data_IF_437696372025
#
_entry.id   IF_437696372025
#
_cell.length_a   1.000
_cell.length_b   1.000
_cell.length_c   1.000
_cell.angle_alpha   90.00
_cell.angle_beta   90.00
_cell.angle_gamma   90.00
#
_symmetry.space_group_name_H-M   'P 1'
#
loop_
_entity.id
_entity.type
_entity.pdbx_description
1 polymer ?
#
# COMPACT_ATOMS: atom_id res chain seq x y z
N UNK A 1 4.37 -20.85 -33.03
CA UNK A 1 5.10 -20.57 -31.71
C UNK A 1 4.39 -20.08 -30.50
N UNK A 2 3.96 -21.47 -29.52
CA UNK A 2 2.90 -20.54 -28.44
C UNK A 2 4.05 -19.65 -27.41
N UNK A 3 2.72 -18.85 -27.23
CA UNK A 3 3.30 -17.38 -26.22
C UNK A 3 3.16 -17.81 -25.16
N UNK A 4 4.22 -18.34 -24.29
CA UNK A 4 4.31 -18.51 -22.70
C UNK A 4 3.48 -17.95 -22.46
N UNK A 5 2.09 -18.23 -21.78
CA UNK A 5 1.20 -17.13 -21.07
C UNK A 5 1.87 -16.69 -19.72
N UNK A 6 2.25 -15.35 -20.01
CA UNK A 6 3.23 -14.91 -18.66
C UNK A 6 2.69 -15.65 -17.84
N UNK A 7 3.25 -16.22 -16.88
CA UNK A 7 3.62 -17.62 -15.71
C UNK A 7 2.78 -16.39 -14.50
N UNK A 8 1.68 -17.09 -14.35
CA UNK A 8 0.53 -16.41 -13.57
C UNK A 8 1.57 -15.58 -12.50
N UNK A 9 2.18 -14.71 -12.41
CA UNK A 9 2.74 -14.05 -11.14
C UNK A 9 2.01 -14.19 -9.73
N UNK A 10 2.24 -15.05 -8.52
CA UNK A 10 2.00 -15.43 -8.12
C UNK A 10 2.06 -14.82 -6.73
N UNK A 11 1.14 -13.94 -6.12
CA UNK A 11 1.32 -12.85 -5.16
C UNK A 11 1.67 -13.72 -4.04
N UNK A 12 1.54 -14.98 -3.66
CA UNK A 12 2.15 -15.55 -2.51
C UNK A 12 3.57 -15.99 -2.66
N UNK A 13 3.65 -16.20 -4.00
CA UNK A 13 5.47 -16.23 -4.09
C UNK A 13 6.15 -15.65 -4.48
N UNK A 14 5.98 -14.48 -4.39
CA UNK A 14 6.30 -12.81 -4.27
C UNK A 14 6.65 -12.83 -3.06
N UNK A 15 5.34 -11.99 -1.76
CA UNK A 15 5.39 -12.39 -0.99
C UNK A 15 6.15 -13.35 0.38
N UNK A 16 6.20 -14.38 -0.42
CA UNK A 16 6.82 -15.50 0.22
C UNK A 16 8.87 -15.05 -0.42
N UNK A 17 9.10 -14.62 -1.22
CA UNK A 17 10.11 -14.62 -1.78
C UNK A 17 10.77 -13.18 -1.36
N UNK A 18 10.22 -11.83 -0.77
CA UNK A 18 9.99 -11.02 0.10
C UNK A 18 10.38 -11.28 1.47
N UNK A 19 9.65 -12.06 2.33
CA UNK A 19 10.14 -12.79 3.36
C UNK A 19 11.20 -13.23 3.59
N UNK A 20 11.27 -14.42 2.75
CA UNK A 20 12.93 -14.96 2.99
C UNK A 20 14.12 -13.79 2.38
N UNK A 21 14.17 -12.91 1.89
CA UNK A 21 14.94 -11.81 1.58
C UNK A 21 15.16 -11.01 2.76
N UNK A 22 13.98 -10.73 3.22
CA UNK A 22 13.85 -9.87 4.45
C UNK A 22 14.27 -10.68 5.99
N UNK A 23 14.05 -11.88 6.07
CA UNK A 23 14.73 -12.94 7.08
C UNK A 23 15.70 -13.26 7.10
N UNK A 24 16.20 -13.57 6.37
CA UNK A 24 17.69 -14.50 5.46
C UNK A 24 18.56 -13.63 5.05
N UNK A 25 18.46 -12.81 4.69
CA UNK A 25 19.09 -11.47 3.43
C UNK A 25 19.32 -12.46 2.27
N UNK A 26 18.42 -12.96 1.86
CA UNK A 26 18.47 -13.45 0.14
C UNK A 26 18.11 -12.55 -0.74
N UNK A 27 19.59 -12.05 -1.59
CA UNK A 27 19.62 -11.15 -2.40
C UNK A 27 19.08 -11.68 -3.36
N UNK A 28 19.36 -12.73 -4.23
CA UNK A 28 18.28 -13.21 -5.11
C UNK A 28 17.17 -13.39 -5.10
N UNK A 29 16.35 -13.64 -4.14
CA UNK A 29 14.66 -14.20 -3.48
C UNK A 29 14.07 -12.24 -4.07
N UNK A 30 15.53 -11.68 -3.60
CA UNK A 30 14.94 -9.71 -3.30
C UNK A 30 14.57 -9.45 -4.59
N UNK A 31 16.06 -9.85 -5.49
CA UNK A 31 16.03 -9.27 -6.82
C UNK A 31 15.18 -9.40 -7.78
N UNK A 32 14.56 -11.16 -7.89
CA UNK A 32 13.60 -11.40 -8.09
C UNK A 32 12.01 -11.07 -8.25
N UNK A 33 11.65 -11.09 -6.63
CA UNK A 33 10.42 -10.27 -6.00
C UNK A 33 10.82 -8.50 -6.80
N UNK A 34 12.05 -7.95 -6.56
CA UNK A 34 11.72 -6.80 -7.16
C UNK A 34 11.80 -6.41 -8.99
N UNK A 35 11.85 -7.62 -9.90
CA UNK A 35 11.81 -7.46 -11.46
C UNK A 35 10.31 -8.17 -11.75
N UNK A 36 9.81 -8.94 -10.71
CA UNK A 36 8.12 -9.39 -11.01
C UNK A 36 7.30 -7.86 -10.37
N UNK A 37 7.73 -7.19 -8.93
CA UNK A 37 6.93 -5.65 -8.68
C UNK A 37 7.32 -4.80 -9.53
N UNK A 38 8.58 -4.47 -10.68
CA UNK A 38 8.54 -3.83 -11.64
C UNK A 38 7.81 -4.29 -12.70
N UNK A 39 7.82 -5.32 -13.08
CA UNK A 39 6.71 -5.46 -14.05
C UNK A 39 5.41 -5.41 -13.66
N UNK A 40 4.84 -5.57 -12.48
CA UNK A 40 3.53 -5.40 -12.17
C UNK A 40 3.20 -4.06 -12.45
N UNK A 41 4.04 -2.63 -11.68
CA UNK A 41 4.05 -1.44 -11.52
C UNK A 41 3.95 -1.02 -13.09
N UNK A 42 4.64 -1.27 -14.02
CA UNK A 42 4.68 -0.35 -14.93
C UNK A 42 3.73 -1.05 -16.09
N UNK A 43 3.15 -2.45 -16.10
CA UNK A 43 2.07 -2.60 -16.68
C UNK A 43 0.65 -2.25 -16.31
N UNK A 44 -0.52 -1.31 -17.45
CA UNK A 44 -1.28 -0.81 -17.19
C UNK A 44 -2.28 -2.43 -16.63
N UNK A 45 -2.06 -3.62 -17.46
CA UNK A 45 -2.67 -4.54 -17.01
C UNK A 45 -3.27 -5.60 -16.06
N UNK A 46 -1.52 -4.59 -15.02
CA UNK A 46 -1.48 -5.06 -13.93
C UNK A 46 -1.38 -4.53 -12.81
N UNK A 47 -2.32 -2.96 -12.73
CA UNK A 47 -2.26 -2.27 -11.84
C UNK A 47 -3.06 -2.92 -10.50
N UNK A 48 -3.73 -3.41 -10.69
CA UNK A 48 -5.28 -3.91 -9.94
C UNK A 48 -4.15 -4.63 -9.10
N UNK A 49 -3.32 -5.86 -9.24
CA UNK A 49 -2.57 -6.89 -8.85
C UNK A 49 -1.42 -6.04 -7.67
N UNK A 50 -1.04 -4.63 -8.75
CA UNK A 50 -0.16 -4.56 -7.69
C UNK A 50 -0.79 -3.98 -6.65
N UNK A 51 -1.57 -3.06 -7.06
CA UNK A 51 -2.33 -2.12 -5.35
C UNK A 51 -2.69 -2.95 -4.66
N UNK A 52 -3.29 -3.98 -4.95
CA UNK A 52 -3.65 -5.42 -3.74
C UNK A 52 -2.21 -6.12 -3.05
N UNK A 53 -1.14 -5.87 -3.94
CA UNK A 53 -0.17 -6.31 -3.52
C UNK A 53 0.57 -5.73 -2.32
N UNK A 54 0.31 -4.18 -2.79
CA UNK A 54 0.71 -2.56 -1.33
C UNK A 54 0.04 -3.00 -0.57
N UNK A 55 -1.14 -3.74 -0.34
CA UNK A 55 -1.57 -3.99 1.09
C UNK A 55 -0.35 -4.61 2.03
N UNK A 56 0.29 -5.44 1.77
CA UNK A 56 1.46 -5.70 2.22
C UNK A 56 2.57 -4.88 2.80
N UNK A 57 2.74 -4.94 4.25
CA UNK A 57 4.05 -3.82 4.39
C UNK A 57 5.35 -3.85 3.84
N UNK A 58 5.65 -5.30 3.56
CA UNK A 58 6.90 -5.26 3.12
C UNK A 58 7.09 -5.11 1.11
N UNK A 59 5.87 -5.15 0.63
CA UNK A 59 5.61 -4.76 -0.82
C UNK A 59 5.44 -3.65 -0.75
N UNK A 60 4.63 -2.74 0.31
CA UNK A 60 5.10 -1.51 0.09
C UNK A 60 6.16 -0.37 0.62
N UNK A 61 7.33 -1.36 1.48
CA UNK A 61 8.56 -0.38 1.75
C UNK A 61 9.41 -0.63 0.47
N UNK A 62 9.29 -1.72 -0.40
CA UNK A 62 9.71 -1.83 -1.65
C UNK A 62 9.84 -0.89 -2.73
N UNK A 63 8.07 -0.63 -3.03
CA UNK A 63 7.45 0.06 -3.59
C UNK A 63 8.66 1.93 -3.09
N UNK A 64 8.04 2.00 -1.98
CA UNK A 64 8.11 3.40 -1.23
C UNK A 64 10.47 3.78 -1.80
N UNK A 65 10.84 2.70 -1.18
CA UNK A 65 11.94 2.69 -1.67
C UNK A 65 12.58 2.65 -2.91
N UNK A 66 11.99 1.92 -3.69
CA UNK A 66 13.29 1.36 -4.67
C UNK A 66 11.82 1.74 -6.35
N UNK A 67 10.78 1.51 -6.41
CA UNK A 67 10.31 1.27 -7.38
C UNK A 67 9.24 2.65 -7.79
N UNK A 68 8.72 4.01 -6.14
CA UNK A 68 7.79 4.82 -6.29
C UNK A 68 6.53 4.84 -7.37
N UNK A 69 6.33 3.94 -7.81
CA UNK A 69 4.94 3.70 -8.72
C UNK A 69 3.69 3.92 -8.18
N UNK A 70 3.36 2.97 -6.89
CA UNK A 70 2.07 2.75 -5.83
C UNK A 70 1.35 4.36 -6.08
N UNK A 71 1.91 4.88 -5.18
CA UNK A 71 1.78 6.41 -5.40
C UNK A 71 1.40 6.90 -6.31
N UNK A 72 2.36 6.91 -7.34
CA UNK A 72 1.98 7.59 -8.26
C UNK A 72 0.82 7.29 -9.51
N UNK A 73 0.53 6.01 -9.62
CA UNK A 73 -0.86 5.37 -9.94
C UNK A 73 -1.58 5.99 -9.36
N UNK A 74 -1.52 5.54 -7.78
CA UNK A 74 -3.06 5.92 -6.96
C UNK A 74 -3.02 7.26 -7.42
N UNK A 75 -2.71 8.29 -7.32
CA UNK A 75 -2.86 10.02 -7.68
C UNK A 75 -3.49 10.18 -9.17
N UNK A 76 -2.82 9.28 -10.07
CA UNK A 76 -3.47 9.47 -11.26
C UNK A 76 -4.95 9.03 -11.32
N UNK A 77 -5.35 8.09 -10.81
CA UNK A 77 -6.60 7.66 -11.24
C UNK A 77 -7.32 7.53 -10.00
N UNK A 78 -6.84 8.43 -9.27
CA UNK A 78 -7.60 8.87 -8.06
C UNK A 78 -8.07 7.73 -6.96
N UNK A 79 -7.46 6.59 -7.01
CA UNK A 79 -7.30 5.44 -6.08
C UNK A 79 -6.79 5.41 -5.18
N UNK A 80 -6.98 5.92 -4.23
CA UNK A 80 -6.50 5.97 -2.43
C UNK A 80 -6.11 4.92 -2.02
N UNK A 81 -4.78 4.29 -2.57
CA UNK A 81 -4.37 3.04 -1.57
C UNK A 81 -4.90 3.09 -0.02
N UNK A 82 -5.51 2.25 0.45
CA UNK A 82 -5.71 2.13 2.18
C UNK A 82 -4.88 2.41 2.47
N UNK A 83 -4.23 3.59 2.95
CA UNK A 83 -2.67 3.70 3.84
C UNK A 83 -3.34 2.84 5.29
N UNK A 84 -2.07 1.63 5.10
CA UNK A 84 -2.13 0.87 5.75
C UNK A 84 -2.03 1.82 7.60
N UNK A 85 -3.21 1.23 8.10
CA UNK A 85 -3.08 2.53 9.30
C UNK A 85 -1.64 1.47 10.47
N UNK A 86 -0.83 2.50 11.12
CA UNK A 86 -0.09 1.75 11.82
C UNK A 86 -0.53 0.92 13.09
N UNK A 87 -0.81 -0.34 12.94
CA UNK A 87 -1.17 -1.42 13.75
C UNK A 87 -1.28 -0.37 15.08
N UNK A 88 -2.54 -0.63 15.90
CA UNK A 88 -2.56 -0.10 16.88
C UNK A 88 -2.33 -0.98 17.81
N UNK A 89 -1.12 -0.50 19.03
CA UNK A 89 -0.50 -1.46 19.98
C UNK A 89 -2.21 -2.31 20.50
N UNK A 90 -1.88 -3.34 20.58
CA UNK A 90 -3.00 -4.36 21.21
C UNK A 90 -2.89 -3.50 22.56
N UNK A 91 -4.03 -2.96 22.57
CA UNK A 91 -4.52 -2.83 24.38
C UNK A 91 -4.76 -4.07 24.91
N UNK A 92 -4.23 -4.94 25.94
CA UNK A 92 -5.02 -5.54 26.42
C UNK A 92 -6.18 -5.56 27.38
N UNK A 93 -7.02 -6.41 27.16
CA UNK A 93 -8.54 -6.15 27.87
C UNK A 93 -8.45 -5.92 29.29
N UNK A 94 -9.47 -5.05 29.55
CA UNK A 94 -10.49 -4.86 30.65
C UNK A 94 -11.42 -4.03 31.03
N UNK A 95 -12.93 -4.62 31.01
CA UNK A 95 -13.66 -3.63 31.72
C UNK A 95 -14.89 -3.09 30.98
N UNK A 96 -15.77 -3.49 31.39
CA UNK A 96 -17.50 -2.71 30.20
C UNK A 96 -17.50 -1.07 30.94
N UNK A 97 -18.34 -0.63 30.09
CA UNK A 97 -19.38 0.25 30.40
C UNK A 97 -19.11 1.57 30.99
N UNK A 98 -19.27 2.70 29.44
CA UNK A 98 -19.69 3.57 30.07
C UNK A 98 -20.24 4.15 28.44
N UNK A 99 -21.66 4.64 28.48
CA UNK A 99 -22.64 5.15 27.55
C UNK A 99 -22.12 7.00 27.12
N UNK A 100 -22.16 7.08 26.22
CA UNK A 100 -22.82 8.78 25.83
C UNK A 100 -22.19 10.02 26.01
N UNK A 101 -22.57 10.76 24.79
CA UNK A 101 -22.62 12.19 24.36
C UNK A 101 -21.25 12.82 24.31
N UNK A 102 -21.18 13.75 23.26
CA UNK A 102 -20.53 14.38 22.53
C UNK A 102 -20.63 14.92 21.26
N UNK A 103 -21.97 15.05 20.68
CA UNK A 103 -22.26 16.02 19.80
C UNK A 103 -21.64 17.92 19.42
N UNK A 104 -20.78 17.82 19.25
CA UNK A 104 -20.52 19.49 18.95
C UNK A 104 -20.15 19.47 17.16
N UNK A 105 -20.87 19.56 16.24
CA UNK A 105 -20.69 20.58 14.89
C UNK A 105 -20.14 22.07 15.48
N UNK A 106 -19.17 22.16 15.20
CA UNK A 106 -19.04 23.80 15.11
C UNK A 106 -18.90 23.98 13.83
N UNK A 107 -19.31 25.00 13.61
CA UNK A 107 -20.00 26.16 12.57
C UNK A 107 -18.91 26.94 12.10
N UNK A 108 -18.43 26.60 11.09
CA UNK A 108 -18.20 27.76 9.89
C UNK A 108 -17.17 29.24 10.74
N UNK A 109 -15.83 28.71 10.23
CA UNK A 109 -15.15 30.28 10.45
C UNK A 109 -14.43 30.63 9.20
N UNK A 110 -15.67 31.52 8.49
CA UNK A 110 -15.20 32.04 7.71
C UNK A 110 -13.39 32.92 7.65
N UNK A 111 -12.72 32.25 6.56
CA UNK A 111 -11.62 33.02 5.85
C UNK A 111 -11.71 34.12 5.50
N UNK A 112 -11.81 34.80 6.16
CA UNK A 112 -11.62 36.40 5.03
C UNK A 112 -10.15 36.34 4.26
N UNK A 113 -10.68 36.43 2.84
CA UNK A 113 -10.00 36.56 1.54
C UNK A 113 -8.68 37.99 1.50
N UNK A 114 -7.97 37.44 1.06
CA UNK A 114 -6.67 38.28 0.80
C UNK A 114 -6.38 39.00 -0.29
N UNK A 115 -7.19 39.61 -1.04
CA UNK A 115 -7.78 40.21 -2.45
C UNK A 115 -8.56 41.13 -2.08
N UNK A 116 -8.01 42.25 -1.92
CA UNK A 116 -8.53 43.41 -1.76
C UNK A 116 -7.71 44.41 -3.30
N UNK A 117 -8.52 44.82 -4.20
CA UNK A 117 -8.21 45.97 -4.74
C UNK A 117 -9.52 46.01 -5.69
#
# INVERSE_FOLDING_TARGET
MAKQRPSRISQARLVGDLKLAAKRGDRTALALALDQMRTLAHSPRYWEKYLSLLSNPLARLVDLLVIKQGDRIAYQKGWKLSRPQPAKPKAGGKGAKARAAGRRRASTAEQPSLFDV
#
